data_IF_502293669987
#
_entry.id   IF_502293669987
#
_cell.length_a   1.000
_cell.length_b   1.000
_cell.length_c   1.000
_cell.angle_alpha   90.00
_cell.angle_beta   90.00
_cell.angle_gamma   90.00
#
_symmetry.space_group_name_H-M   'P 1'
#
loop_
_entity.id
_entity.type
_entity.pdbx_description
1 polymer ?
#
# COMPACT_ATOMS: atom_id res chain seq x y z
N UNK A 1 -33.97 -56.90 1.53
CA UNK A 1 -34.38 -55.70 0.62
C UNK A 1 -33.80 -54.72 1.99
N UNK A 2 -33.00 -53.90 1.17
CA UNK A 2 -31.77 -52.91 1.45
C UNK A 2 -33.04 -51.92 1.16
N UNK A 3 -33.34 -51.02 2.49
CA UNK A 3 -33.10 -49.42 3.20
C UNK A 3 -31.86 -48.87 3.28
N UNK A 4 -30.89 -49.33 3.47
CA UNK A 4 -29.85 -48.64 4.09
C UNK A 4 -28.39 -48.17 3.49
N UNK A 5 -28.95 -48.36 1.80
CA UNK A 5 -27.38 -47.86 1.33
C UNK A 5 -27.52 -47.34 0.36
N UNK A 6 -28.71 -45.96 0.35
CA UNK A 6 -28.83 -44.95 -0.84
C UNK A 6 -28.91 -43.43 -0.42
N UNK A 7 -27.90 -43.52 -0.15
CA UNK A 7 -27.50 -41.89 0.21
C UNK A 7 -26.02 -41.85 0.76
N UNK A 8 -25.18 -42.55 0.71
CA UNK A 8 -24.01 -42.23 0.08
C UNK A 8 -23.71 -41.56 -1.11
N UNK A 9 -23.01 -40.73 -1.72
CA UNK A 9 -22.14 -39.82 -2.76
C UNK A 9 -23.10 -39.68 -3.32
N UNK A 10 -22.55 -37.35 -2.68
CA UNK A 10 -22.23 -36.54 -3.54
C UNK A 10 -22.50 -35.40 -2.91
N UNK A 11 -21.50 -34.52 -2.41
CA UNK A 11 -21.98 -33.76 -1.31
C UNK A 11 -20.58 -32.93 -0.42
N UNK A 12 -19.45 -33.40 -0.87
CA UNK A 12 -18.24 -33.15 -0.23
C UNK A 12 -17.78 -31.90 -0.87
N UNK A 13 -18.31 -30.35 -0.28
CA UNK A 13 -17.72 -29.31 -1.13
C UNK A 13 -16.34 -29.05 -1.47
N UNK A 14 -15.92 -29.24 -2.01
CA UNK A 14 -14.50 -28.71 -2.73
C UNK A 14 -14.44 -27.05 -2.46
N UNK A 15 -14.14 -26.46 -1.10
CA UNK A 15 -13.60 -25.15 -1.63
C UNK A 15 -13.15 -24.58 0.11
N UNK A 16 -11.08 -25.21 0.21
CA UNK A 16 -10.83 -24.83 0.70
C UNK A 16 -9.35 -24.41 0.40
N UNK A 17 -9.25 -23.17 -0.28
CA UNK A 17 -7.93 -23.01 -0.74
C UNK A 17 -7.86 -21.45 -1.07
N UNK A 18 -8.00 -20.59 0.02
CA UNK A 18 -7.79 -19.45 0.50
C UNK A 18 -7.18 -19.49 1.68
N UNK A 19 -5.56 -20.41 1.87
CA UNK A 19 -4.58 -19.26 2.48
C UNK A 19 -4.42 -18.84 1.54
N UNK A 20 -4.52 -17.34 2.07
CA UNK A 20 -3.94 -16.07 1.47
C UNK A 20 -2.26 -16.02 1.55
N UNK A 21 -1.66 -16.37 1.31
CA UNK A 21 -0.07 -15.85 1.77
C UNK A 21 -0.31 -14.44 2.34
N UNK A 22 0.02 -14.50 3.39
CA UNK A 22 0.19 -13.20 4.08
C UNK A 22 1.90 -12.53 3.28
N UNK A 23 1.36 -12.06 2.62
CA UNK A 23 2.93 -11.83 1.17
C UNK A 23 3.40 -10.28 2.77
N UNK A 24 4.04 -10.78 3.40
CA UNK A 24 4.95 -10.13 3.94
C UNK A 24 6.32 -9.79 3.30
N UNK A 25 5.78 -8.62 2.75
CA UNK A 25 6.32 -7.50 1.62
C UNK A 25 6.04 -7.27 -0.08
N UNK A 26 5.68 -6.03 -0.08
CA UNK A 26 5.05 -6.06 -1.48
C UNK A 26 6.39 -6.21 -2.83
N UNK A 27 6.51 -6.19 -4.01
CA UNK A 27 7.28 -6.26 -4.97
C UNK A 27 8.09 -4.65 -4.63
N UNK A 28 6.63 -3.65 -4.90
CA UNK A 28 7.51 -2.36 -5.06
C UNK A 28 8.27 -1.70 -3.75
N UNK A 29 8.40 -2.71 -2.71
CA UNK A 29 9.09 -2.22 -1.52
C UNK A 29 10.59 -2.81 -1.46
N UNK A 30 10.66 -3.84 -2.68
CA UNK A 30 12.26 -4.47 -2.75
C UNK A 30 13.06 -3.83 -2.85
N UNK A 31 12.76 -2.25 -3.83
CA UNK A 31 13.90 -1.35 -4.38
C UNK A 31 14.69 -0.42 -3.78
N UNK A 32 14.24 -0.31 -2.30
CA UNK A 32 14.88 1.11 -1.71
C UNK A 32 13.83 1.66 -0.97
N UNK A 33 14.07 1.26 0.37
CA UNK A 33 13.27 1.86 1.56
C UNK A 33 13.24 3.33 1.30
N UNK A 34 12.87 4.38 0.83
CA UNK A 34 13.40 6.36 1.23
C UNK A 34 12.48 6.93 2.13
N UNK A 35 12.98 7.76 2.95
CA UNK A 35 12.76 7.84 4.08
C UNK A 35 12.82 9.56 3.98
N UNK A 36 12.09 10.14 4.42
CA UNK A 36 12.25 11.94 4.59
C UNK A 36 12.14 12.23 5.75
N UNK A 37 12.37 13.33 6.53
CA UNK A 37 11.76 14.19 7.64
C UNK A 37 11.41 15.76 7.13
N UNK A 38 10.30 15.56 6.44
CA UNK A 38 9.97 17.29 6.03
C UNK A 38 9.73 18.26 6.99
N UNK A 39 9.97 18.31 8.75
CA UNK A 39 10.03 19.31 9.72
C UNK A 39 11.38 19.61 9.95
N UNK A 40 12.57 18.62 9.30
CA UNK A 40 13.84 19.24 8.88
C UNK A 40 13.69 19.28 7.27
N UNK A 41 13.14 19.16 6.50
CA UNK A 41 13.54 19.64 5.31
C UNK A 41 14.81 18.69 4.67
N UNK A 42 14.89 17.18 5.48
CA UNK A 42 15.51 16.26 5.03
C UNK A 42 15.10 15.26 4.26
N UNK A 43 15.41 15.20 2.88
CA UNK A 43 14.60 14.59 1.56
C UNK A 43 15.89 13.36 1.01
N UNK A 44 15.83 12.14 0.71
CA UNK A 44 16.79 11.28 -0.13
C UNK A 44 17.02 12.20 -1.47
N UNK A 45 18.26 11.71 -1.94
CA UNK A 45 18.99 12.08 -3.25
C UNK A 45 17.75 11.92 -4.15
N UNK A 46 17.15 10.42 -4.21
CA UNK A 46 16.59 10.04 -5.71
C UNK A 46 15.12 11.06 -5.45
N UNK A 47 14.68 11.64 -4.00
CA UNK A 47 13.43 12.90 -4.46
C UNK A 47 14.42 13.69 -4.67
N UNK A 48 15.36 14.76 -4.55
CA UNK A 48 15.64 15.41 -5.37
C UNK A 48 15.97 15.66 -7.02
N UNK A 49 15.85 14.42 -7.39
CA UNK A 49 15.69 13.85 -8.85
C UNK A 49 15.04 14.18 -9.60
N UNK A 50 13.74 14.08 -8.82
CA UNK A 50 12.48 14.49 -9.49
C UNK A 50 11.90 15.33 -10.53
N UNK A 51 10.51 15.48 -10.89
CA UNK A 51 10.80 16.74 -11.55
C UNK A 51 10.49 17.79 -10.48
N UNK A 52 10.44 19.11 -10.25
CA UNK A 52 9.51 19.75 -9.59
C UNK A 52 8.35 20.00 -9.17
N UNK A 53 7.51 19.27 -9.85
CA UNK A 53 6.33 19.03 -9.82
C UNK A 53 5.50 17.95 -8.99
N UNK A 54 6.48 16.69 -9.04
CA UNK A 54 6.29 15.45 -7.87
C UNK A 54 6.93 15.77 -7.02
N UNK A 55 8.03 16.42 -6.87
CA UNK A 55 8.39 17.26 -5.66
C UNK A 55 7.68 17.59 -4.94
N UNK A 56 6.62 18.69 -5.18
CA UNK A 56 5.64 19.85 -4.76
C UNK A 56 4.50 18.60 -4.18
N UNK A 57 4.12 17.39 -4.78
CA UNK A 57 2.92 16.55 -4.38
C UNK A 57 3.17 15.95 -3.02
N UNK A 58 4.71 15.12 -3.15
CA UNK A 58 4.89 14.80 -1.83
C UNK A 58 5.11 15.81 -0.57
N UNK A 59 5.29 17.01 -1.05
CA UNK A 59 5.47 18.08 -0.08
C UNK A 59 4.13 18.44 0.64
N UNK A 60 3.51 18.62 -0.23
CA UNK A 60 1.84 18.60 0.06
C UNK A 60 1.31 17.15 0.55
N UNK A 61 1.67 16.40 0.55
CA UNK A 61 1.11 15.20 1.05
C UNK A 61 1.67 15.20 2.65
N UNK A 62 2.79 15.51 2.53
CA UNK A 62 3.11 15.08 3.79
C UNK A 62 2.59 16.34 5.26
N UNK A 63 2.18 17.41 4.04
CA UNK A 63 1.75 18.45 4.99
C UNK A 63 0.27 18.56 5.27
N UNK A 64 -0.38 17.88 4.52
CA UNK A 64 -1.72 17.61 4.70
C UNK A 64 -2.42 16.37 4.54
N UNK A 65 -1.80 15.29 5.48
CA UNK A 65 -2.35 13.86 5.68
C UNK A 65 -3.55 14.24 6.61
N UNK A 66 -3.92 14.79 7.16
CA UNK A 66 -5.33 15.05 8.07
C UNK A 66 -6.64 15.69 7.45
N UNK A 67 -6.11 15.31 5.87
CA UNK A 67 -7.12 15.68 5.16
C UNK A 67 -7.27 14.95 3.67
N UNK A 68 -5.92 14.38 3.25
CA UNK A 68 -5.60 13.75 2.47
C UNK A 68 -5.91 12.20 2.73
N UNK A 69 -5.76 11.93 4.05
CA UNK A 69 -6.23 10.24 4.47
C UNK A 69 -7.81 9.90 4.21
N UNK A 70 -8.31 10.95 3.80
CA UNK A 70 -10.37 10.74 3.25
C UNK A 70 -10.55 11.12 2.62
N UNK A 71 -9.27 11.55 1.42
CA UNK A 71 -10.11 11.45 0.16
C UNK A 71 -9.53 10.50 -0.45
N UNK A 72 -10.31 9.75 -1.35
CA UNK A 72 -9.82 8.02 -2.06
C UNK A 72 -8.70 8.17 -3.36
N UNK A 73 -8.20 7.35 -2.78
CA UNK A 73 -7.42 6.89 -4.15
C UNK A 73 -8.12 6.63 -5.25
N UNK A 74 -7.45 7.27 -6.79
CA UNK A 74 -8.19 7.18 -7.75
C UNK A 74 -7.48 6.63 -8.99
N UNK A 75 -6.25 6.45 -8.28
CA UNK A 75 -5.26 5.43 -9.29
C UNK A 75 -5.10 4.18 -9.92
N UNK A 76 -6.34 3.50 -9.17
CA UNK A 76 -6.65 2.01 -9.51
C UNK A 76 -5.12 1.19 -8.54
N UNK A 77 -4.92 1.79 -7.62
CA UNK A 77 -3.78 0.59 -7.01
C UNK A 77 -4.58 0.31 -5.65
N UNK A 78 -5.43 0.58 -5.16
CA UNK A 78 -5.62 0.23 -3.65
C UNK A 78 -5.58 -1.01 -3.22
N UNK A 79 -5.24 -1.83 -3.98
CA UNK A 79 -4.87 -3.65 -4.02
C UNK A 79 -3.30 -3.65 -3.50
N UNK A 80 -2.14 -2.32 -3.94
CA UNK A 80 -1.21 -2.12 -3.54
C UNK A 80 -1.40 -1.54 -2.23
N UNK A 81 -2.23 -1.23 -1.25
CA UNK A 81 -2.41 -0.51 -0.52
C UNK A 81 -2.42 0.64 0.02
N UNK A 82 -3.27 1.59 -1.33
CA UNK A 82 -3.54 2.90 -1.54
C UNK A 82 -4.41 3.21 -1.69
N UNK A 83 -5.22 3.55 0.12
CA UNK A 83 -6.22 3.86 0.49
C UNK A 83 -7.08 4.64 0.39
N UNK A 84 -5.98 6.02 0.20
CA UNK A 84 -6.51 7.13 0.14
C UNK A 84 -5.46 7.87 -0.43
N UNK A 85 -5.47 9.12 -0.84
CA UNK A 85 -4.45 9.46 -1.74
C UNK A 85 -2.97 10.51 -0.86
N UNK A 86 -3.42 10.17 0.01
CA UNK A 86 -2.35 10.19 1.31
C UNK A 86 -1.55 9.22 1.09
N UNK A 87 -1.83 7.88 0.59
CA UNK A 87 -0.33 6.90 0.73
C UNK A 87 -0.23 6.56 -0.81
N UNK A 88 -0.51 7.73 -1.70
CA UNK A 88 -0.18 7.79 -2.91
C UNK A 88 1.23 8.32 -2.88
N UNK A 89 2.33 8.99 -1.78
CA UNK A 89 2.97 9.42 -1.53
C UNK A 89 3.59 9.00 -0.25
N UNK A 90 3.24 8.46 0.76
CA UNK A 90 3.28 8.26 2.15
C UNK A 90 3.04 6.74 2.34
N UNK A 91 4.01 6.44 2.08
CA UNK A 91 3.69 4.98 2.63
C UNK A 91 3.87 4.15 4.17
N UNK A 92 4.50 5.20 4.88
CA UNK A 92 4.37 5.01 6.66
C UNK A 92 4.58 6.19 7.26
N UNK A 93 4.01 6.41 8.58
CA UNK A 93 4.73 7.72 9.12
C UNK A 93 5.22 7.54 10.55
N UNK A 94 6.17 7.29 10.80
CA UNK A 94 6.92 7.30 12.24
C UNK A 94 6.50 8.21 13.64
N UNK A 95 6.56 7.55 14.56
CA UNK A 95 6.45 8.37 15.75
C UNK A 95 6.91 9.49 16.13
N UNK A 96 8.26 9.51 15.22
CA UNK A 96 9.54 11.00 15.04
C UNK A 96 9.46 12.18 14.26
N UNK A 97 7.89 11.64 13.55
CA UNK A 97 7.61 12.52 12.66
C UNK A 97 8.24 12.16 10.95
N UNK A 98 9.56 11.37 10.82
CA UNK A 98 9.70 10.71 9.34
C UNK A 98 8.73 10.05 8.52
N UNK A 99 8.94 10.34 7.46
CA UNK A 99 8.36 9.61 6.58
C UNK A 99 8.53 8.28 5.97
N UNK A 100 7.95 6.94 5.84
CA UNK A 100 8.50 6.52 4.38
C UNK A 100 7.57 7.09 3.50
N UNK A 101 8.35 6.97 2.18
CA UNK A 101 8.26 7.51 0.73
C UNK A 101 7.66 6.09 0.32
N UNK A 102 6.71 6.80 -0.54
CA UNK A 102 6.21 5.88 -1.42
C UNK A 102 6.65 6.06 -2.32
N UNK A 103 7.55 5.07 -3.49
CA UNK A 103 7.99 4.96 -4.79
C UNK A 103 7.56 4.74 -6.08
N UNK A 104 6.09 5.02 -6.18
CA UNK A 104 5.01 4.41 -6.72
C UNK A 104 5.48 5.67 -8.27
N UNK A 105 5.71 6.79 -7.51
CA UNK A 105 5.55 8.74 -8.39
C UNK A 105 6.59 8.40 -8.97
N UNK A 106 8.00 7.41 -8.70
CA UNK A 106 9.11 7.88 -8.65
C UNK A 106 9.49 8.03 -10.37
N UNK A 107 9.15 6.95 -11.19
CA UNK A 107 9.30 6.36 -12.47
C UNK A 107 9.07 5.42 -12.81
#
# INVERSE_FOLDING_TARGET
>A
MDRRRFLLLSGGALIWACTGATQTGRPEDALVQLYANPAKDEWPDEFRQLSSQTQEMYRYAAANRAILQYIPCFCGCVNGGHASNFDCYVREVYPDGRIRLDTMSFG
#
